data_IF_287899570992
#
_entry.id   IF_287899570992
#
_cell.length_a   1.000
_cell.length_b   1.000
_cell.length_c   1.000
_cell.angle_alpha   90.00
_cell.angle_beta   90.00
_cell.angle_gamma   90.00
#
_symmetry.space_group_name_H-M   'P 1'
#
loop_
_entity.id
_entity.type
_entity.pdbx_description
1 polymer ?
#
# COMPACT_ATOMS: atom_id res chain seq x y z
N UNK A 1 2.23 -0.65 10.49
CA UNK A 1 1.60 0.59 10.30
C UNK A 1 1.01 0.45 9.12
N UNK A 2 0.02 1.52 9.29
CA UNK A 2 -0.92 1.22 8.19
C UNK A 2 -1.20 2.89 7.05
N UNK A 3 -1.13 2.80 5.87
CA UNK A 3 -1.36 3.84 4.96
C UNK A 3 -2.11 3.82 4.07
N UNK A 4 -2.89 4.32 3.32
CA UNK A 4 -3.95 4.06 2.38
C UNK A 4 -3.53 4.93 0.90
N UNK A 5 -3.99 4.74 -0.38
CA UNK A 5 -3.77 5.82 -1.58
C UNK A 5 -5.42 5.83 -2.26
N UNK A 6 -5.53 6.99 -2.29
CA UNK A 6 -6.93 7.15 -3.00
C UNK A 6 -7.11 7.40 -4.44
N UNK A 7 -7.14 6.55 -5.53
CA UNK A 7 -7.81 6.68 -6.85
C UNK A 7 -8.64 6.74 -7.48
N UNK A 8 -9.09 7.48 -8.53
CA UNK A 8 -10.34 7.52 -9.07
C UNK A 8 -10.76 6.23 -9.15
N UNK A 9 -10.37 5.23 -9.37
CA UNK A 9 -11.46 4.25 -9.54
C UNK A 9 -11.49 3.01 -8.29
N UNK A 10 -10.05 3.10 -7.30
CA UNK A 10 -10.09 1.82 -6.78
C UNK A 10 -8.92 2.64 -5.25
N UNK A 11 -9.08 2.00 -4.24
CA UNK A 11 -8.37 2.35 -3.25
C UNK A 11 -7.18 1.31 -2.76
N UNK A 12 -6.16 2.15 -2.29
CA UNK A 12 -5.27 0.79 -2.09
C UNK A 12 -4.79 1.17 -0.09
N UNK A 13 -4.68 0.20 0.51
CA UNK A 13 -4.42 -0.26 1.60
C UNK A 13 -3.01 -1.00 1.62
N UNK A 14 -1.58 -0.26 2.37
CA UNK A 14 -0.61 -0.90 2.97
C UNK A 14 -0.52 -1.19 4.40
N UNK A 15 -0.22 -2.23 4.63
CA UNK A 15 0.08 -2.35 6.03
C UNK A 15 1.57 -3.31 6.19
N UNK A 16 2.39 -2.60 6.89
CA UNK A 16 3.14 -2.63 7.66
C UNK A 16 3.51 -3.48 8.63
N UNK A 17 4.05 -5.18 9.30
CA UNK A 17 4.22 -5.55 10.02
C UNK A 17 5.53 -5.19 10.56
N UNK A 18 6.62 -4.58 10.56
CA UNK A 18 7.66 -4.12 10.89
C UNK A 18 9.18 -5.15 10.40
N UNK A 19 8.63 -6.26 9.14
CA UNK A 19 9.38 -7.59 8.92
C UNK A 19 9.95 -6.59 7.36
N UNK A 20 10.31 -8.06 6.35
CA UNK A 20 10.75 -7.63 5.28
C UNK A 20 9.46 -7.63 4.26
N UNK A 21 8.10 -7.76 5.09
CA UNK A 21 6.78 -7.71 4.30
C UNK A 21 5.90 -6.53 3.89
N UNK A 22 5.46 -6.29 2.80
CA UNK A 22 4.11 -5.27 2.96
C UNK A 22 3.22 -5.86 2.34
N UNK A 23 1.77 -5.63 3.32
CA UNK A 23 0.70 -6.24 2.23
C UNK A 23 -0.28 -5.29 1.67
N UNK A 24 -0.21 -5.10 0.39
CA UNK A 24 -1.14 -4.73 -0.57
C UNK A 24 -2.76 -4.60 -0.63
N UNK A 25 -4.04 -4.44 -0.27
CA UNK A 25 -4.73 -4.67 -0.64
C UNK A 25 -5.89 -3.60 -1.37
N UNK A 26 -5.71 -3.96 -2.52
CA UNK A 26 -6.65 -2.94 -3.65
C UNK A 26 -8.39 -3.26 -3.79
N UNK A 27 -8.84 -2.47 -3.34
CA UNK A 27 -10.52 -2.43 -3.42
C UNK A 27 -11.43 -1.61 -4.36
N UNK A 28 -12.14 -1.92 -5.01
CA UNK A 28 -12.89 -0.91 -5.54
C UNK A 28 -14.06 -0.78 -5.40
N UNK A 29 -14.70 0.13 -4.47
CA UNK A 29 -15.68 -0.16 -3.75
C UNK A 29 -15.50 -0.72 -2.40
N UNK A 30 -16.94 -1.86 -1.89
CA UNK A 30 -16.54 -2.77 -1.05
C UNK A 30 -15.95 -3.85 -1.83
N UNK A 31 -15.22 -4.43 -3.18
CA UNK A 31 -15.13 -5.67 -3.12
C UNK A 31 -13.53 -5.43 -3.36
N UNK A 32 -12.62 -6.60 -2.80
CA UNK A 32 -10.98 -6.67 -2.87
C UNK A 32 -11.01 -7.13 -4.64
N UNK A 33 -10.16 -6.57 -5.07
CA UNK A 33 -9.77 -7.06 -6.60
C UNK A 33 -8.26 -7.14 -6.79
N UNK A 34 -7.70 -6.82 -5.47
CA UNK A 34 -6.29 -6.99 -5.63
C UNK A 34 -5.51 -7.58 -3.90
N UNK A 35 -5.14 -8.39 -3.96
CA UNK A 35 -4.30 -8.98 -2.81
C UNK A 35 -2.71 -9.42 -2.92
N UNK A 36 -1.77 -8.35 -2.62
CA UNK A 36 -0.26 -8.88 -2.65
C UNK A 36 0.65 -8.39 -1.36
N UNK A 37 1.42 -8.85 -1.64
CA UNK A 37 2.27 -8.88 -0.67
C UNK A 37 3.94 -8.45 -1.77
N UNK A 38 4.30 -6.93 -1.21
CA UNK A 38 5.19 -6.59 -1.47
C UNK A 38 6.29 -7.31 -0.58
N UNK A 39 7.78 -7.95 -1.34
CA UNK A 39 9.05 -8.87 -0.49
C UNK A 39 10.07 -7.67 -0.49
N UNK A 40 10.76 -7.61 0.15
CA UNK A 40 12.14 -7.16 0.58
C UNK A 40 13.19 -7.60 0.61
N UNK A 41 14.41 -7.44 0.18
CA UNK A 41 15.24 -8.62 1.21
C UNK A 41 15.93 -7.95 2.56
N UNK A 42 15.15 -6.56 2.82
CA UNK A 42 15.86 -6.43 4.36
C UNK A 42 14.86 -5.64 4.93
N UNK A 43 14.62 -5.49 5.91
CA UNK A 43 13.56 -4.57 6.62
C UNK A 43 14.10 -3.41 6.84
N UNK A 44 15.30 -2.75 6.42
CA UNK A 44 15.35 -1.06 6.41
C UNK A 44 14.63 -0.45 4.69
N UNK A 45 14.69 -1.78 3.91
CA UNK A 45 14.33 -1.32 2.71
C UNK A 45 12.61 -1.30 2.30
N UNK A 46 12.44 -2.37 3.54
CA UNK A 46 10.89 -2.14 3.62
C UNK A 46 9.93 -1.39 4.30
N UNK A 47 10.72 -0.66 5.46
CA UNK A 47 10.36 0.16 6.18
C UNK A 47 10.16 1.66 5.29
N UNK A 48 11.87 1.68 4.54
CA UNK A 48 12.11 3.08 3.75
C UNK A 48 10.54 2.73 2.34
N UNK A 49 10.49 2.02 1.72
CA UNK A 49 9.65 2.08 1.06
C UNK A 49 8.08 2.34 1.62
N UNK A 50 7.66 1.87 2.75
CA UNK A 50 6.39 2.22 3.09
C UNK A 50 6.21 3.50 3.86
N UNK A 51 7.82 4.18 3.75
CA UNK A 51 7.61 5.88 4.75
C UNK A 51 7.45 6.09 3.69
N UNK A 52 7.73 6.34 2.29
CA UNK A 52 7.99 7.15 1.18
C UNK A 52 7.63 6.74 0.06
N UNK A 53 7.42 5.37 -0.31
CA UNK A 53 6.50 5.65 -1.49
C UNK A 53 4.69 5.49 -1.06
N UNK A 54 4.13 4.53 0.29
CA UNK A 54 3.03 4.41 0.51
C UNK A 54 2.04 5.43 1.27
N UNK A 55 1.19 5.48 0.57
CA UNK A 55 0.28 7.10 1.12
C UNK A 55 0.26 8.49 0.99
N UNK A 56 1.59 8.66 -0.13
CA UNK A 56 1.72 10.12 -0.31
C UNK A 56 0.54 10.51 -1.91
N UNK A 57 -0.20 9.80 -2.19
CA UNK A 57 -1.32 9.81 -3.33
C UNK A 57 -2.43 10.06 -2.95
N UNK A 58 -2.92 11.39 -3.27
CA UNK A 58 -4.23 11.52 -2.93
C UNK A 58 -4.71 12.40 -3.99
N UNK A 59 -4.65 12.03 -5.23
CA UNK A 59 -5.22 12.39 -6.84
C UNK A 59 -6.76 12.13 -7.23
N UNK A 60 -7.21 13.01 -6.58
CA UNK A 60 -8.48 12.69 -7.68
C UNK A 60 -8.02 13.39 -9.36
N UNK A 61 -8.44 12.35 -10.22
CA UNK A 61 -8.03 13.03 -11.49
C UNK A 61 -9.88 13.00 -11.65
N UNK A 62 -10.36 14.44 -11.85
CA UNK A 62 -11.32 15.01 -12.75
C UNK A 62 -11.57 14.62 -13.74
#
# INVERSE_FOLDING_TARGET
MRKHELYTDYHDHFEYFGNTEIERIRKQGEKTIRHDWIIFDTVDEAMGFFNDQCGEFIGCYA
#
